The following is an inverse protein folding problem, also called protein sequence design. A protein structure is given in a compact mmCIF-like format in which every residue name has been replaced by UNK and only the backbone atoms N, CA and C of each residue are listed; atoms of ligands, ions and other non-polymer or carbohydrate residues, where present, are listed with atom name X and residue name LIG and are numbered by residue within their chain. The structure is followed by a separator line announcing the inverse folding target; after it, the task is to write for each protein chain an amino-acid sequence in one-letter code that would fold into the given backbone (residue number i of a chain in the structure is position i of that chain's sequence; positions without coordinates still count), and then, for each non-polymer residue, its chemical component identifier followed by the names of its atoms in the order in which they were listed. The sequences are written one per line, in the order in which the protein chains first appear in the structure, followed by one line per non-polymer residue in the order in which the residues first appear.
data_IF_175945173856
#
_entry.id   IF_175945173856
#
_cell.length_a   1.000
_cell.length_b   1.000
_cell.length_c   1.000
_cell.angle_alpha   90.00
_cell.angle_beta   90.00
_cell.angle_gamma   90.00
#
_symmetry.space_group_name_H-M   'P 1'
#
loop_
_entity.id
_entity.type
_entity.pdbx_description
1 polymer ?
#
# COMPACT_ATOMS: atom_id res chain seq x y z
N UNK A 1 68.75 -39.63 3.42
CA UNK A 1 68.03 -38.47 4.16
C UNK A 1 67.20 -38.26 5.35
N UNK A 2 67.50 -37.30 5.84
CA UNK A 2 66.47 -36.49 7.01
C UNK A 2 65.46 -37.34 7.87
N UNK A 3 65.74 -37.64 9.23
CA UNK A 3 65.51 -36.68 10.18
C UNK A 3 64.03 -36.85 10.82
N UNK A 4 63.83 -36.99 12.12
CA UNK A 4 63.95 -36.96 13.58
C UNK A 4 62.37 -36.03 13.24
N UNK A 5 61.62 -36.72 14.55
CA UNK A 5 61.04 -35.48 15.69
C UNK A 5 59.60 -35.36 15.50
N UNK A 6 59.07 -36.07 16.55
CA UNK A 6 57.81 -35.32 17.67
C UNK A 6 56.63 -34.53 16.89
N UNK A 7 55.55 -35.26 18.21
CA UNK A 7 54.16 -35.22 18.39
C UNK A 7 53.84 -33.21 18.36
N UNK A 8 52.77 -33.35 17.43
CA UNK A 8 51.79 -31.97 17.58
C UNK A 8 50.40 -32.28 17.51
N UNK A 9 49.77 -32.11 18.20
CA UNK A 9 48.18 -32.38 18.09
C UNK A 9 47.48 -31.02 17.82
N UNK A 10 46.78 -30.94 16.76
CA UNK A 10 45.71 -29.66 16.45
C UNK A 10 45.13 -30.29 15.14
N UNK A 11 43.54 -30.04 14.92
CA UNK A 11 42.41 -28.72 15.86
C UNK A 11 40.70 -29.40 15.75
N UNK A 12 40.53 -29.45 16.68
CA UNK A 12 39.01 -29.72 16.91
C UNK A 12 38.53 -28.48 15.78
N UNK A 13 37.80 -29.27 14.99
CA UNK A 13 36.23 -28.60 14.01
C UNK A 13 35.17 -28.50 15.01
N UNK A 14 34.90 -27.23 15.35
CA UNK A 14 33.81 -26.91 16.40
C UNK A 14 32.38 -26.71 15.36
N UNK A 15 31.53 -26.45 16.19
CA UNK A 15 29.85 -26.38 15.28
C UNK A 15 30.06 -25.95 14.21
N UNK A 16 29.07 -26.38 13.27
CA UNK A 16 28.67 -25.42 12.42
C UNK A 16 27.81 -24.83 12.68
N UNK A 17 27.98 -23.45 12.55
CA UNK A 17 27.17 -21.95 13.03
C UNK A 17 25.99 -22.03 11.72
N UNK A 18 24.53 -22.92 12.12
CA UNK A 18 23.26 -22.19 11.02
C UNK A 18 23.65 -21.08 10.90
N UNK A 19 24.04 -20.73 9.90
CA UNK A 19 23.06 -19.31 8.98
C UNK A 19 21.88 -19.03 9.13
N UNK A 20 21.92 -18.02 10.23
CA UNK A 20 20.65 -17.50 10.22
C UNK A 20 20.32 -17.06 9.22
N UNK A 21 19.65 -17.76 8.17
CA UNK A 21 19.20 -16.81 6.73
C UNK A 21 18.34 -15.89 7.65
N UNK A 22 18.17 -15.10 7.25
CA UNK A 22 17.12 -13.37 7.70
C UNK A 22 16.09 -14.16 7.36
N UNK A 23 14.99 -14.42 7.93
CA UNK A 23 13.80 -15.04 7.80
C UNK A 23 13.38 -13.41 7.12
N UNK A 24 12.45 -13.75 6.19
CA UNK A 24 11.80 -12.41 5.81
C UNK A 24 10.96 -12.41 7.03
N UNK A 25 10.95 -11.32 7.23
CA UNK A 25 10.10 -10.68 8.14
C UNK A 25 8.80 -10.60 7.58
N UNK A 26 7.59 -11.56 8.09
CA UNK A 26 6.36 -11.50 8.15
C UNK A 26 5.79 -10.80 6.49
N UNK A 27 5.92 -11.27 5.21
CA UNK A 27 4.32 -11.29 4.44
C UNK A 27 3.10 -11.79 5.27
N UNK A 28 3.05 -11.87 5.83
CA UNK A 28 2.28 -11.98 7.16
C UNK A 28 1.24 -10.43 7.55
N UNK A 29 2.07 -9.63 6.83
CA UNK A 29 1.33 -8.41 7.07
C UNK A 29 0.62 -7.67 6.43
N UNK A 30 0.67 -9.01 5.10
CA UNK A 30 -0.68 -8.57 4.06
C UNK A 30 -1.80 -9.12 4.67
N UNK A 31 -2.43 -8.08 5.45
CA UNK A 31 -3.80 -8.73 5.85
C UNK A 31 -4.40 -7.94 4.88
N UNK A 32 -5.38 -8.11 3.94
CA UNK A 32 -6.22 -8.13 2.85
C UNK A 32 -6.63 -6.80 2.95
N UNK A 33 -5.35 -5.94 2.37
CA UNK A 33 -4.93 -4.19 1.93
C UNK A 33 -5.80 -4.34 0.63
N UNK A 34 -6.79 -3.49 0.64
CA UNK A 34 -7.92 -3.26 -1.20
C UNK A 34 -6.45 -2.65 -1.75
N UNK A 35 -5.62 -1.43 -0.93
CA UNK A 35 -4.84 -1.00 -2.28
C UNK A 35 -3.42 -1.35 -1.94
N UNK A 36 -2.98 -1.79 -3.35
CA UNK A 36 -1.20 -1.94 -2.85
C UNK A 36 -0.75 -1.10 -2.44
N UNK A 37 0.07 -1.18 -1.36
CA UNK A 37 0.79 -0.75 -0.49
C UNK A 37 2.44 -0.50 -0.97
N UNK A 38 2.63 -1.66 -1.20
CA UNK A 38 4.51 -1.69 -2.35
C UNK A 38 4.47 -1.23 -3.56
N UNK A 39 3.30 -0.82 -4.55
CA UNK A 39 2.97 0.13 -5.46
C UNK A 39 3.16 1.54 -5.52
N UNK A 40 2.37 1.58 -4.13
CA UNK A 40 2.32 2.93 -3.62
C UNK A 40 4.06 3.64 -3.55
N UNK A 41 4.25 3.08 -2.55
CA UNK A 41 5.92 2.91 -2.04
C UNK A 41 6.75 3.44 -3.32
N UNK A 42 6.66 2.12 -4.30
CA UNK A 42 7.74 2.64 -5.42
C UNK A 42 6.69 3.46 -6.09
N UNK A 43 6.00 4.03 -6.31
CA UNK A 43 5.81 5.11 -7.20
C UNK A 43 6.37 6.43 -6.37
N UNK A 44 6.14 6.87 -5.06
CA UNK A 44 6.45 7.65 -4.57
C UNK A 44 7.93 7.94 -4.90
N UNK A 45 8.94 6.74 -4.53
CA UNK A 45 10.64 6.70 -4.74
C UNK A 45 10.83 7.16 -5.97
N UNK A 46 9.94 6.71 -6.96
CA UNK A 46 10.27 7.04 -8.42
C UNK A 46 9.75 8.72 -8.95
N UNK A 47 8.72 9.27 -8.03
CA UNK A 47 8.31 10.49 -7.89
C UNK A 47 9.80 11.58 -7.13
N UNK A 48 9.92 11.15 -6.09
CA UNK A 48 11.20 11.73 -5.11
C UNK A 48 12.73 11.35 -5.53
N UNK A 49 13.20 11.22 -6.82
CA UNK A 49 14.74 10.39 -7.25
C UNK A 49 15.35 10.80 -5.60
N UNK A 50 15.49 12.24 -5.31
CA UNK A 50 16.59 12.69 -4.73
C UNK A 50 16.58 12.28 -3.30
N UNK A 51 15.40 12.03 -2.79
CA UNK A 51 15.11 11.59 -1.24
C UNK A 51 14.51 10.26 -1.06
N UNK A 52 15.24 9.75 0.29
CA UNK A 52 14.68 8.37 0.96
C UNK A 52 12.90 8.39 0.99
N UNK A 53 12.22 7.94 0.50
CA UNK A 53 10.77 7.89 1.35
C UNK A 53 10.85 6.71 2.50
N UNK A 54 10.23 7.40 3.39
CA UNK A 54 10.11 6.30 4.53
C UNK A 54 8.75 5.46 4.01
N UNK A 55 8.60 3.96 4.72
CA UNK A 55 8.20 3.16 4.69
C UNK A 55 6.61 3.69 5.12
N UNK A 56 6.58 4.49 6.23
CA UNK A 56 5.42 4.62 6.90
C UNK A 56 4.76 5.77 6.28
N UNK A 57 4.56 6.41 5.07
CA UNK A 57 4.72 7.57 4.21
C UNK A 57 3.96 6.94 3.06
N UNK A 58 3.85 5.70 2.78
CA UNK A 58 2.87 4.73 1.95
C UNK A 58 1.85 4.01 2.48
N UNK A 59 2.38 3.41 4.10
CA UNK A 59 1.29 3.30 4.57
C UNK A 59 0.41 4.54 5.12
N UNK A 60 0.55 5.71 5.30
CA UNK A 60 -0.29 6.41 5.65
C UNK A 60 -0.82 6.92 4.41
N UNK A 61 -0.40 7.19 3.05
CA UNK A 61 -1.08 7.34 1.62
C UNK A 61 -2.17 6.68 1.79
N UNK A 62 -1.34 4.82 1.43
CA UNK A 62 -2.56 4.14 1.51
C UNK A 62 -3.65 3.80 1.87
N UNK A 63 -3.60 4.31 3.45
CA UNK A 63 -4.71 4.43 4.27
C UNK A 63 -5.85 5.73 3.91
N UNK A 64 -4.94 6.37 3.53
CA UNK A 64 -5.97 8.19 3.04
C UNK A 64 -6.75 7.85 1.62
N UNK A 65 -6.09 6.50 0.93
CA UNK A 65 -6.60 6.48 -0.51
C UNK A 65 -8.06 5.54 -0.09
N UNK A 66 -7.34 4.53 0.51
CA UNK A 66 -8.76 3.62 0.86
C UNK A 66 -9.92 4.24 2.04
N UNK A 67 -8.91 5.29 2.94
CA UNK A 67 -10.70 5.79 3.50
C UNK A 67 -11.79 6.37 2.61
N UNK A 68 -10.79 7.26 1.64
CA UNK A 68 -11.84 8.15 0.44
C UNK A 68 -11.89 6.95 -0.91
N UNK A 69 -11.89 6.25 -0.98
CA UNK A 69 -12.40 5.61 -2.06
C UNK A 69 -13.24 4.34 -0.66
N UNK A 70 -13.35 4.49 -0.06
CA UNK A 70 -14.76 4.11 0.89
C UNK A 70 -15.77 4.73 1.35
N UNK A 71 -15.37 5.74 1.45
CA UNK A 71 -16.50 6.94 1.69
C UNK A 71 -17.38 6.99 0.32
N UNK A 72 -16.52 7.84 -0.72
CA UNK A 72 -17.33 7.44 -2.00
C UNK A 72 -17.92 6.56 -2.53
N UNK A 73 -17.30 5.67 -2.61
CA UNK A 73 -17.93 3.95 -3.06
C UNK A 73 -19.67 3.42 -1.95
N UNK A 74 -19.42 4.05 -0.39
CA UNK A 74 -20.42 4.02 -0.12
C UNK A 74 -21.54 4.87 -0.04
N UNK A 75 -21.35 6.34 -0.61
CA UNK A 75 -22.29 7.28 -1.01
C UNK A 75 -22.92 6.95 -2.15
N UNK A 76 -22.03 6.32 -2.85
CA UNK A 76 -22.41 6.35 -4.80
C UNK A 76 -23.50 4.50 -4.36
N UNK A 77 -23.47 3.71 -3.08
CA UNK A 77 -23.79 2.25 -3.82
C UNK A 77 -25.22 2.93 -2.85
N UNK A 78 -25.46 4.02 -2.26
CA UNK A 78 -26.86 4.50 -1.45
C UNK A 78 -27.62 4.96 -2.48
N UNK A 79 -27.20 5.69 -3.50
CA UNK A 79 -27.62 6.78 -4.26
C UNK A 79 -28.19 5.51 -5.61
N UNK A 80 -27.28 4.35 -5.83
CA UNK A 80 -27.63 3.13 -6.84
C UNK A 80 -28.79 2.32 -6.11
N UNK A 81 -28.46 2.36 -4.50
CA UNK A 81 -29.78 1.26 -3.69
C UNK A 81 -31.07 2.04 -4.30
N UNK A 82 -31.05 3.37 -4.07
CA UNK A 82 -32.15 4.30 -3.77
C UNK A 82 -32.73 4.24 -5.84
N UNK A 83 -32.25 4.60 -6.54
CA UNK A 83 -32.10 4.42 -8.05
C UNK A 83 -32.86 3.11 -8.40
N UNK A 84 -33.12 2.00 -7.63
CA UNK A 84 -32.95 0.78 -7.94
C UNK A 84 -34.44 0.69 -7.56
N UNK A 85 -34.74 1.26 -6.39
CA UNK A 85 -35.59 0.64 -5.25
C UNK A 85 -35.78 -0.12 -4.34
N UNK A 86 -34.81 0.08 -4.02
CA UNK A 86 -33.91 -0.92 -2.66
C UNK A 86 -33.74 -2.15 -3.35
N UNK A 87 -33.13 -2.48 -3.96
CA UNK A 87 -33.20 -3.81 -5.00
C UNK A 87 -31.63 -3.78 -4.72
N UNK A 88 -30.93 -5.40 -4.19
CA UNK A 88 -29.75 -5.60 -3.92
C UNK A 88 -29.23 -5.94 -4.88
N UNK A 89 -27.85 -6.11 -5.22
CA UNK A 89 -27.01 -6.66 -6.53
C UNK A 89 -26.73 -5.38 -7.24
N UNK A 90 -27.33 -4.41 -6.99
CA UNK A 90 -27.13 -3.33 -7.87
C UNK A 90 -25.52 -3.00 -8.66
N UNK A 91 -25.24 -2.47 -10.00
CA UNK A 91 -24.16 -1.62 -10.03
C UNK A 91 -23.85 -0.18 -9.71
N UNK A 92 -23.32 -0.19 -9.16
CA UNK A 92 -22.99 1.65 -8.89
C UNK A 92 -22.54 1.84 -10.38
N UNK A 93 -22.71 3.07 -11.03
CA UNK A 93 -23.05 3.70 -12.58
C UNK A 93 -21.90 4.95 -12.11
N UNK A 94 -21.56 5.75 -13.01
CA UNK A 94 -21.19 7.40 -13.00
C UNK A 94 -21.90 7.87 -12.77
N UNK A 95 -23.36 8.04 -12.72
CA UNK A 95 -24.06 8.87 -12.34
C UNK A 95 -24.55 8.73 -11.14
N UNK A 96 -24.52 7.73 -10.03
CA UNK A 96 -24.49 7.44 -8.98
C UNK A 96 -23.18 7.69 -8.05
N UNK A 97 -22.09 7.85 -8.39
CA UNK A 97 -20.98 8.59 -7.78
C UNK A 97 -21.32 10.14 -8.29
N UNK A 98 -21.32 10.54 -9.49
CA UNK A 98 -21.40 11.69 -9.33
C UNK A 98 -22.86 12.92 -9.05
N UNK A 99 -23.92 12.22 -8.38
CA UNK A 99 -24.94 12.25 -7.75
C UNK A 99 -24.25 12.19 -6.37
N UNK A 100 -23.60 11.44 -5.86
CA UNK A 100 -23.26 11.20 -4.24
C UNK A 100 -22.30 12.13 -4.09
N UNK A 101 -21.21 12.42 -4.96
CA UNK A 101 -20.51 13.38 -4.89
C UNK A 101 -21.19 14.99 -4.98
N UNK A 102 -22.19 15.21 -5.75
CA UNK A 102 -22.55 16.70 -5.34
C UNK A 102 -23.72 16.43 -4.68
N UNK A 103 -24.18 15.40 -3.71
CA UNK A 103 -24.93 15.47 -2.12
C UNK A 103 -24.27 15.44 -1.71
N UNK A 104 -22.76 15.62 -1.09
CA UNK A 104 -21.73 15.88 -0.15
C UNK A 104 -21.06 16.63 0.16
N UNK A 105 -21.26 17.49 0.68
CA UNK A 105 -20.52 18.93 0.80
C UNK A 105 -18.86 19.05 0.73
N UNK A 106 -18.61 17.56 1.80
CA UNK A 106 -17.40 17.61 1.54
C UNK A 106 -16.22 16.79 0.63
N UNK A 107 -17.13 16.01 0.25
CA UNK A 107 -16.48 15.46 -1.32
C UNK A 107 -16.37 16.51 -2.06
N UNK A 108 -17.38 17.04 -2.29
CA UNK A 108 -17.63 18.04 -3.03
C UNK A 108 -16.57 19.10 -3.57
N UNK A 109 -16.50 19.57 -2.12
CA UNK A 109 -15.51 20.53 -1.86
C UNK A 109 -14.31 19.88 -2.28
N UNK A 110 -13.77 19.16 -1.76
CA UNK A 110 -12.40 18.49 -1.91
C UNK A 110 -12.41 17.77 -3.72
N UNK A 111 -13.34 17.76 -4.00
CA UNK A 111 -13.22 17.58 -5.94
C UNK A 111 -13.10 18.79 -6.81
N UNK A 112 -13.43 19.65 -6.06
CA UNK A 112 -13.47 20.84 -6.84
C UNK A 112 -12.71 21.62 -6.65
N UNK A 113 -11.64 21.69 -5.82
CA UNK A 113 -10.35 21.68 -5.62
C UNK A 113 -9.21 20.88 -5.93
N UNK A 114 -9.14 19.89 -6.29
CA UNK A 114 -8.87 18.95 -7.03
C UNK A 114 -8.64 19.32 -8.53
N UNK A 115 -9.79 19.34 -9.39
CA UNK A 115 -10.41 20.10 -10.58
C UNK A 115 -9.88 20.74 -10.79
N UNK A 116 -9.60 22.63 -9.86
CA UNK A 116 -9.23 23.81 -10.14
C UNK A 116 -7.52 23.67 -10.15
N UNK A 117 -6.96 22.79 -9.19
CA UNK A 117 -5.00 22.55 -9.14
C UNK A 117 -4.99 21.82 -10.12
N UNK A 118 -5.53 20.61 -10.88
CA UNK A 118 -5.31 19.93 -12.17
C UNK A 118 -5.71 21.08 -13.54
N UNK A 119 -6.43 21.88 -13.42
CA UNK A 119 -6.63 23.07 -14.39
C UNK A 119 -5.05 24.06 -14.75
N UNK A 120 -5.02 24.45 -13.50
CA UNK A 120 -3.85 24.88 -13.57
C UNK A 120 -2.66 24.87 -13.39
N UNK A 121 -2.51 23.12 -13.80
CA UNK A 121 -1.38 22.34 -13.76
C UNK A 121 -1.03 22.47 -15.56
N UNK A 122 -1.91 22.99 -16.29
CA UNK A 122 -1.51 22.39 -17.74
C UNK A 122 -1.63 24.22 -18.36
#
# INVERSE_FOLDING_TARGET
MAKSRKRSASSKSGPSAKRVTPSTRSSAMHREKRFPMDKIHELLERKFPSGNVKAEAAVFLTAVLEYLAIEILELSTNVARSRSGGRDGVKVTLQDMLQAIEADSETKELIDKVRQANASAK
#
